data_IF_435151830655
#
_entry.id   IF_435151830655
#
_cell.length_a   1.000
_cell.length_b   1.000
_cell.length_c   1.000
_cell.angle_alpha   90.00
_cell.angle_beta   90.00
_cell.angle_gamma   90.00
#
_symmetry.space_group_name_H-M   'P 1'
#
loop_
_entity.id
_entity.type
_entity.pdbx_description
1 polymer ?
#
# COMPACT_ATOMS: atom_id res chain seq x y z
N UNK A 1 -20.96 -53.27 5.74
CA UNK A 1 -20.28 -52.62 4.50
C UNK A 1 -21.77 -51.66 4.33
N UNK A 2 -21.69 -50.46 5.13
CA UNK A 2 -22.31 -49.30 4.43
C UNK A 2 -21.62 -48.07 5.76
N UNK A 3 -20.59 -48.03 4.81
CA UNK A 3 -19.96 -46.60 5.36
C UNK A 3 -20.61 -45.72 4.22
N UNK A 4 -21.07 -44.25 4.87
CA UNK A 4 -20.34 -43.20 4.07
C UNK A 4 -21.14 -42.72 2.86
N UNK A 5 -22.36 -42.91 2.68
CA UNK A 5 -23.03 -41.66 1.79
C UNK A 5 -23.31 -40.16 2.55
N UNK A 6 -23.42 -40.17 3.83
CA UNK A 6 -23.65 -38.89 4.61
C UNK A 6 -22.58 -38.22 5.12
N UNK A 7 -21.06 -39.15 5.08
CA UNK A 7 -19.82 -38.57 5.66
C UNK A 7 -18.93 -38.15 4.29
N UNK A 8 -19.31 -38.48 3.07
CA UNK A 8 -18.87 -38.04 1.77
C UNK A 8 -19.89 -36.85 1.35
N UNK A 9 -20.61 -36.52 1.59
CA UNK A 9 -21.84 -35.55 1.17
C UNK A 9 -21.38 -34.11 2.51
N UNK A 10 -20.95 -34.66 4.12
CA UNK A 10 -20.63 -33.90 4.93
C UNK A 10 -19.01 -33.55 4.45
N UNK A 11 -18.07 -34.50 3.79
CA UNK A 11 -16.71 -33.66 3.70
C UNK A 11 -17.13 -32.47 2.24
N UNK A 12 -17.77 -33.28 1.03
CA UNK A 12 -17.75 -32.20 0.00
C UNK A 12 -18.28 -30.70 0.55
N UNK A 13 -19.47 -30.35 1.42
CA UNK A 13 -20.24 -29.91 1.47
C UNK A 13 -19.06 -29.15 2.44
N UNK A 14 -17.98 -29.23 3.03
CA UNK A 14 -16.96 -28.65 4.46
C UNK A 14 -16.37 -28.20 3.37
N UNK A 15 -15.60 -28.85 2.35
CA UNK A 15 -14.73 -28.57 1.29
C UNK A 15 -15.20 -27.34 0.10
N UNK A 16 -16.15 -27.33 -0.15
CA UNK A 16 -17.28 -26.31 -0.76
C UNK A 16 -16.87 -25.08 -0.16
N UNK A 17 -17.63 -25.38 1.43
CA UNK A 17 -17.37 -23.96 2.13
C UNK A 17 -15.82 -23.50 2.33
N UNK A 18 -14.93 -24.45 2.55
CA UNK A 18 -13.62 -23.63 2.86
C UNK A 18 -13.46 -22.85 1.43
N UNK A 19 -13.11 -23.43 0.60
CA UNK A 19 -13.02 -22.49 -0.74
C UNK A 19 -13.97 -21.33 -0.87
N UNK A 20 -15.34 -21.46 -0.80
CA UNK A 20 -16.03 -20.34 -1.10
C UNK A 20 -15.74 -19.28 0.39
N UNK A 21 -15.43 -19.60 0.95
CA UNK A 21 -14.65 -18.62 2.37
C UNK A 21 -13.52 -18.54 1.81
N UNK A 22 -12.61 -18.84 0.84
CA UNK A 22 -11.52 -18.21 0.71
C UNK A 22 -11.83 -17.37 -0.41
N UNK A 23 -12.41 -17.78 -1.30
CA UNK A 23 -13.07 -16.75 -2.68
C UNK A 23 -13.43 -15.34 -2.15
N UNK A 24 -13.88 -15.75 -1.10
CA UNK A 24 -14.96 -14.19 -0.85
C UNK A 24 -13.97 -13.69 0.06
N UNK A 25 -13.30 -13.97 0.70
CA UNK A 25 -12.55 -13.45 1.69
C UNK A 25 -10.81 -13.11 1.02
N UNK A 26 -10.59 -13.64 0.06
CA UNK A 26 -9.27 -13.29 -0.30
C UNK A 26 -8.83 -12.70 -1.78
N UNK A 27 -9.67 -13.48 -2.75
CA UNK A 27 -9.88 -12.35 -4.28
C UNK A 27 -10.06 -10.95 -3.99
N UNK A 28 -11.69 -10.80 -3.33
CA UNK A 28 -11.73 -9.49 -3.45
C UNK A 28 -10.84 -8.32 -3.04
N UNK A 29 -9.90 -8.24 -1.37
CA UNK A 29 -8.77 -7.64 -1.03
C UNK A 29 -7.90 -7.98 -2.04
N UNK A 30 -7.60 -8.84 -2.96
CA UNK A 30 -5.97 -8.76 -3.73
C UNK A 30 -6.41 -7.93 -4.77
N UNK A 31 -7.50 -8.46 -5.43
CA UNK A 31 -7.87 -7.13 -6.63
C UNK A 31 -7.86 -5.73 -6.47
N UNK A 32 -8.37 -5.72 -4.92
CA UNK A 32 -8.81 -4.08 -4.73
C UNK A 32 -6.86 -3.51 -4.21
N UNK A 33 -6.09 -4.11 -3.70
CA UNK A 33 -4.91 -4.09 -3.40
C UNK A 33 -4.11 -4.01 -4.93
N UNK A 34 -4.37 -5.10 -6.03
CA UNK A 34 -3.76 -4.78 -7.12
C UNK A 34 -4.09 -3.16 -7.88
N UNK A 35 -5.52 -3.39 -7.70
CA UNK A 35 -5.94 -2.25 -8.50
C UNK A 35 -5.45 -0.95 -7.68
N UNK A 36 -5.54 -0.85 -6.27
CA UNK A 36 -4.58 0.04 -5.81
C UNK A 36 -3.27 0.87 -6.02
N UNK A 37 -2.40 -0.47 -6.02
CA UNK A 37 -1.20 -0.79 -5.87
C UNK A 37 -0.76 -0.49 -7.94
N UNK A 38 -1.79 -0.14 -7.92
CA UNK A 38 -1.00 0.41 -10.00
C UNK A 38 -1.34 1.12 -10.02
N UNK A 39 -2.59 2.01 -9.39
CA UNK A 39 -2.60 3.35 -9.42
C UNK A 39 -1.79 4.25 -8.86
N UNK A 40 -1.25 3.95 -7.75
CA UNK A 40 -0.18 4.61 -7.17
C UNK A 40 1.17 4.52 -7.65
N UNK A 41 1.36 3.08 -8.08
CA UNK A 41 2.65 2.76 -9.02
C UNK A 41 2.68 3.88 -10.33
N UNK A 42 1.46 3.99 -11.14
CA UNK A 42 1.72 4.60 -11.85
C UNK A 42 1.48 6.30 -11.69
N UNK A 43 0.80 6.76 -10.67
CA UNK A 43 0.84 8.79 -10.35
C UNK A 43 2.25 8.74 -9.53
N UNK A 44 2.61 7.58 -9.19
CA UNK A 44 4.44 7.71 -8.91
C UNK A 44 5.33 8.08 -9.59
N UNK A 45 4.97 7.34 -10.74
CA UNK A 45 5.97 7.23 -12.33
C UNK A 45 5.63 8.76 -12.89
N UNK A 46 4.40 9.05 -13.13
CA UNK A 46 4.23 10.71 -13.35
C UNK A 46 5.28 11.76 -12.53
N UNK A 47 4.80 11.69 -11.32
CA UNK A 47 5.43 12.35 -10.83
C UNK A 47 6.91 12.46 -11.21
N UNK A 48 7.53 11.26 -10.71
CA UNK A 48 9.10 10.88 -11.93
C UNK A 48 9.48 11.86 -12.55
N UNK A 49 8.02 11.25 -13.90
CA UNK A 49 8.60 12.18 -15.44
C UNK A 49 8.60 13.42 -14.74
N UNK A 50 7.83 14.25 -13.59
CA UNK A 50 7.91 15.85 -13.71
C UNK A 50 9.59 16.13 -12.77
N UNK A 51 9.51 15.48 -11.92
CA UNK A 51 11.15 15.55 -11.46
C UNK A 51 12.37 15.20 -12.41
N UNK A 52 12.37 14.33 -13.69
CA UNK A 52 12.89 14.12 -15.10
C UNK A 52 13.23 15.56 -15.45
N UNK A 53 12.12 16.27 -16.25
CA UNK A 53 11.36 17.28 -16.56
C UNK A 53 11.88 18.59 -15.95
N UNK A 54 12.04 18.60 -14.56
CA UNK A 54 12.42 20.02 -13.74
C UNK A 54 13.64 19.79 -13.51
N UNK A 55 14.56 18.62 -13.65
CA UNK A 55 16.11 18.41 -13.92
C UNK A 55 16.99 18.64 -15.33
N UNK A 56 16.11 18.40 -15.93
CA UNK A 56 16.41 18.64 -17.49
C UNK A 56 16.73 20.24 -17.36
N UNK A 57 15.43 21.39 -16.91
CA UNK A 57 15.22 22.68 -16.92
C UNK A 57 16.55 23.26 -16.04
N UNK A 58 17.09 22.58 -14.81
CA UNK A 58 17.88 22.71 -13.99
C UNK A 58 19.52 23.01 -14.91
N UNK A 59 19.31 22.18 -16.21
CA UNK A 59 21.27 22.89 -17.04
C UNK A 59 20.51 24.00 -17.65
N UNK A 60 19.63 24.38 -17.94
CA UNK A 60 19.68 25.08 -18.40
C UNK A 60 19.45 26.26 -18.51
N UNK A 61 19.29 27.59 -18.86
CA UNK A 61 18.67 29.17 -18.91
C UNK A 61 17.31 28.51 -18.79
N UNK A 62 16.17 28.75 -17.54
CA UNK A 62 14.63 28.49 -18.48
C UNK A 62 13.72 29.51 -18.68
N UNK A 63 13.65 29.15 -19.69
CA UNK A 63 12.25 30.51 -20.42
C UNK A 63 11.17 30.16 -19.41
N UNK A 64 10.29 31.60 -19.65
CA UNK A 64 9.01 31.77 -18.64
C UNK A 64 8.44 30.82 -19.36
N UNK A 65 8.28 30.23 -20.30
CA UNK A 65 7.03 29.24 -21.02
C UNK A 65 7.37 27.85 -20.08
N UNK A 66 8.38 27.56 -20.47
CA UNK A 66 9.12 25.96 -19.49
C UNK A 66 8.79 25.82 -17.75
N UNK A 67 8.38 27.06 -17.58
CA UNK A 67 8.44 26.99 -15.66
C UNK A 67 6.81 27.21 -15.54
N UNK A 68 6.39 28.02 -16.71
CA UNK A 68 4.91 28.17 -16.48
C UNK A 68 3.86 26.46 -16.77
N UNK A 69 4.70 26.01 -17.60
CA UNK A 69 4.13 25.04 -18.34
C UNK A 69 4.68 23.36 -17.09
N UNK A 70 5.52 23.39 -16.81
CA UNK A 70 5.80 23.21 -15.68
C UNK A 70 5.20 22.97 -14.25
N UNK A 71 4.53 23.99 -14.10
CA UNK A 71 3.66 24.60 -12.98
C UNK A 71 2.49 24.42 -13.10
N UNK A 72 1.64 24.16 -14.52
CA UNK A 72 0.55 23.97 -14.64
C UNK A 72 0.55 21.97 -14.55
N UNK A 73 1.84 21.64 -15.21
CA UNK A 73 1.62 20.16 -14.67
C UNK A 73 1.40 19.31 -13.46
N UNK A 74 2.84 20.27 -12.67
CA UNK A 74 2.61 20.42 -11.46
C UNK A 74 0.87 20.21 -10.36
N UNK A 75 0.90 21.55 -10.90
CA UNK A 75 -0.81 21.48 -10.37
C UNK A 75 -1.41 19.90 -10.98
N UNK A 76 -1.67 19.73 -11.62
CA UNK A 76 -2.45 18.70 -12.19
C UNK A 76 -2.00 16.86 -11.51
N UNK A 77 -0.88 17.47 -11.55
CA UNK A 77 -0.30 16.33 -10.29
C UNK A 77 -0.51 16.40 -8.85
N UNK A 78 -0.51 17.71 -8.70
CA UNK A 78 -1.39 17.57 -7.08
C UNK A 78 -2.88 17.58 -7.26
N UNK A 79 -3.60 17.99 -8.35
CA UNK A 79 -5.44 17.76 -8.18
C UNK A 79 -5.55 15.77 -8.10
N UNK A 80 -4.47 15.42 -9.06
CA UNK A 80 -4.25 13.93 -9.23
C UNK A 80 -4.59 13.46 -8.14
N UNK A 81 -2.78 13.61 -7.53
CA UNK A 81 -2.87 12.53 -5.98
C UNK A 81 -3.93 12.94 -5.20
N UNK A 82 -4.40 13.96 -5.18
CA UNK A 82 -5.27 14.42 -4.20
C UNK A 82 -6.38 13.46 -4.59
N UNK A 83 -7.06 13.28 -5.54
CA UNK A 83 -8.17 12.39 -5.92
C UNK A 83 -7.80 10.88 -5.69
N UNK A 84 -6.56 10.49 -6.13
CA UNK A 84 -6.35 9.19 -5.89
C UNK A 84 -6.06 8.99 -4.06
N UNK A 85 -6.00 10.07 -3.17
CA UNK A 85 -5.75 9.84 -1.94
C UNK A 85 -7.23 9.74 -1.31
N UNK A 86 -8.38 10.16 -1.96
CA UNK A 86 -9.66 10.84 -1.69
C UNK A 86 -10.35 9.30 -1.63
N UNK A 87 -10.02 8.67 -3.48
CA UNK A 87 -10.91 7.49 -3.71
C UNK A 87 -10.38 6.77 -3.16
N UNK A 88 -9.21 5.94 -2.97
CA UNK A 88 -8.35 5.15 -2.63
C UNK A 88 -8.22 5.08 -1.06
N UNK A 89 -8.09 5.94 -0.11
CA UNK A 89 -7.76 5.92 0.97
C UNK A 89 -8.62 5.02 1.96
N UNK A 90 -10.25 5.09 1.86
CA UNK A 90 -11.15 4.02 2.19
C UNK A 90 -10.87 2.50 2.23
N UNK A 91 -10.68 2.65 0.70
CA UNK A 91 -9.81 0.89 -0.04
C UNK A 91 -8.52 0.71 0.64
N UNK A 92 -8.39 1.37 0.96
CA UNK A 92 -6.63 0.42 1.81
C UNK A 92 -7.00 0.74 3.14
N UNK A 93 -7.59 1.09 3.80
CA UNK A 93 -8.57 0.63 4.98
C UNK A 93 -9.11 -0.80 4.61
N UNK A 94 -10.02 -0.87 4.28
CA UNK A 94 -10.83 -1.96 4.27
C UNK A 94 -9.61 -3.07 4.14
N UNK A 95 -8.61 -3.26 3.31
CA UNK A 95 -7.51 -3.76 2.46
C UNK A 95 -6.54 -4.45 3.76
N UNK A 96 -6.19 -3.33 4.62
CA UNK A 96 -5.90 -3.17 5.95
C UNK A 96 -6.46 -4.45 6.67
N UNK A 97 -7.84 -4.00 7.37
CA UNK A 97 -8.60 -4.57 8.38
C UNK A 97 -8.63 -5.66 7.55
N UNK A 98 -9.13 -6.25 6.42
CA UNK A 98 -9.46 -7.81 5.81
C UNK A 98 -8.43 -8.60 6.29
N UNK A 99 -7.06 -7.82 5.73
CA UNK A 99 -5.71 -8.63 5.83
C UNK A 99 -5.35 -9.20 7.65
N UNK A 100 -5.42 -8.20 8.50
CA UNK A 100 -5.73 -8.14 9.76
C UNK A 100 -6.57 -8.97 10.03
N UNK A 101 -7.53 -9.18 9.83
CA UNK A 101 -8.55 -10.22 10.44
C UNK A 101 -7.90 -12.02 10.08
N UNK A 102 -7.13 -11.84 8.36
CA UNK A 102 -6.85 -12.96 7.97
C UNK A 102 -5.55 -13.57 9.25
N UNK A 103 -4.91 -12.61 9.43
CA UNK A 103 -3.85 -12.86 9.91
C UNK A 103 -4.35 -13.63 11.18
N UNK A 104 -5.34 -13.08 12.08
CA UNK A 104 -5.81 -13.40 13.45
C UNK A 104 -6.30 -14.61 13.10
N UNK A 105 -7.37 -15.11 12.30
CA UNK A 105 -8.00 -15.96 11.63
C UNK A 105 -6.69 -17.08 11.71
N UNK A 106 -6.00 -16.90 10.92
CA UNK A 106 -4.58 -17.64 10.91
C UNK A 106 -4.10 -18.19 12.21
N UNK A 107 -3.86 -17.15 12.78
CA UNK A 107 -3.21 -17.55 13.82
C UNK A 107 -4.28 -18.32 14.96
N UNK A 108 -5.42 -18.41 15.04
CA UNK A 108 -6.37 -19.33 15.63
C UNK A 108 -6.47 -20.44 15.38
N UNK A 109 -6.07 -20.63 14.09
CA UNK A 109 -6.19 -21.52 12.98
C UNK A 109 -4.63 -22.68 13.31
N UNK A 110 -3.66 -22.17 13.51
CA UNK A 110 -2.42 -22.50 14.06
C UNK A 110 -2.71 -23.27 15.50
N UNK A 111 -3.69 -22.13 16.23
CA UNK A 111 -3.72 -22.81 17.98
C UNK A 111 -4.69 -24.35 17.73
N UNK A 112 -6.07 -24.34 16.77
CA UNK A 112 -6.32 -25.00 16.62
C UNK A 112 -5.94 -26.43 16.01
N UNK A 113 -4.65 -26.47 15.22
CA UNK A 113 -3.95 -27.46 14.82
C UNK A 113 -3.46 -27.68 15.68
N UNK A 114 -2.16 -27.15 16.77
CA UNK A 114 -1.62 -27.70 17.39
C UNK A 114 -2.53 -28.52 18.31
N UNK A 115 -3.63 -28.58 18.67
CA UNK A 115 -4.77 -29.25 19.76
C UNK A 115 -5.22 -30.50 18.89
N UNK A 116 -4.39 -30.87 17.72
CA UNK A 116 -4.97 -31.90 16.38
C UNK A 116 -6.15 -31.83 16.16
N UNK A 117 -6.89 -30.08 15.87
CA UNK A 117 -8.66 -30.28 15.64
C UNK A 117 -8.27 -30.29 14.55
N UNK A 118 -7.37 -30.42 13.61
CA UNK A 118 -7.17 -30.03 11.77
C UNK A 118 -6.36 -30.75 11.31
N UNK A 119 -6.72 -31.10 10.39
CA UNK A 119 -5.85 -31.86 9.18
C UNK A 119 -4.84 -31.08 8.36
N UNK A 120 -3.95 -31.60 8.16
CA UNK A 120 -2.04 -31.63 7.43
C UNK A 120 -2.67 -30.83 6.30
N UNK A 121 -3.77 -31.01 5.35
CA UNK A 121 -4.36 -29.86 3.90
C UNK A 121 -4.81 -29.30 4.63
N UNK A 122 -4.94 -28.33 5.46
CA UNK A 122 -5.73 -27.02 5.97
C UNK A 122 -4.43 -26.13 6.69
N UNK A 123 -3.29 -26.64 6.93
CA UNK A 123 -1.92 -26.25 7.63
C UNK A 123 -1.07 -25.71 6.15
N UNK A 124 -1.08 -26.31 4.96
CA UNK A 124 -0.60 -25.58 3.65
C UNK A 124 -1.21 -24.35 3.38
N UNK A 125 -2.83 -24.15 3.62
CA UNK A 125 -3.75 -23.37 2.88
C UNK A 125 -3.32 -22.32 3.76
N UNK A 126 -3.53 -22.33 4.88
CA UNK A 126 -3.33 -21.00 5.97
C UNK A 126 -1.96 -20.99 5.75
N UNK A 127 -0.72 -21.63 6.00
CA UNK A 127 0.17 -20.57 5.50
C UNK A 127 0.59 -19.90 4.25
N UNK A 128 -0.20 -20.22 2.86
CA UNK A 128 0.00 -19.90 1.78
C UNK A 128 -0.54 -18.56 1.78
N UNK A 129 -1.95 -18.80 2.25
CA UNK A 129 -2.40 -17.36 3.06
C UNK A 129 -1.49 -16.26 3.79
N UNK A 130 -1.13 -16.23 4.42
CA UNK A 130 -0.43 -16.05 5.30
C UNK A 130 0.36 -14.91 4.26
N UNK A 131 1.24 -15.53 4.09
CA UNK A 131 2.30 -15.03 2.95
C UNK A 131 1.69 -14.06 1.70
N UNK A 132 0.89 -14.89 1.27
CA UNK A 132 -0.23 -13.62 0.25
C UNK A 132 -0.31 -12.34 0.80
N UNK A 133 -0.97 -12.77 2.03
CA UNK A 133 -2.01 -11.35 2.77
C UNK A 133 -0.58 -10.24 3.10
N UNK A 134 0.61 -11.02 3.41
CA UNK A 134 1.79 -9.94 3.89
C UNK A 134 2.20 -9.77 2.57
N UNK A 135 2.52 -10.07 1.61
CA UNK A 135 3.14 -9.81 0.21
C UNK A 135 2.18 -8.50 -0.32
N UNK A 136 0.74 -8.57 -0.24
CA UNK A 136 -0.43 -7.77 -0.99
C UNK A 136 -0.09 -6.31 0.31
N UNK A 137 -0.16 -6.77 1.02
CA UNK A 137 0.28 -5.85 2.36
C UNK A 137 1.60 -4.58 1.79
N UNK A 138 2.39 -5.04 1.82
CA UNK A 138 3.92 -4.82 1.34
C UNK A 138 3.66 -3.76 0.02
N UNK A 139 3.16 -5.03 -0.59
CA UNK A 139 3.36 -3.96 -2.44
C UNK A 139 2.48 -3.27 -2.16
N UNK A 140 0.97 -2.79 -1.80
CA UNK A 140 0.07 -1.64 -1.33
C UNK A 140 1.24 -0.44 -0.71
N UNK A 141 1.58 -0.77 0.04
CA UNK A 141 2.07 0.08 1.29
C UNK A 141 3.66 0.81 0.47
N UNK A 142 4.49 0.02 -0.13
CA UNK A 142 5.23 0.61 -1.42
C UNK A 142 4.94 0.92 -2.23
N UNK A 143 4.08 0.74 -3.01
CA UNK A 143 3.68 1.60 -4.29
C UNK A 143 2.89 3.06 -3.44
N UNK A 144 2.21 2.75 -2.70
CA UNK A 144 2.02 4.44 -2.12
C UNK A 144 2.95 5.13 -1.57
N UNK A 145 4.24 4.67 -1.20
CA UNK A 145 5.49 5.18 -0.52
C UNK A 145 6.14 6.02 -1.62
N UNK A 146 6.26 5.08 -2.53
CA UNK A 146 6.48 6.25 -3.86
C UNK A 146 6.28 7.43 -4.07
N UNK A 147 4.88 7.17 -4.31
CA UNK A 147 4.44 8.65 -4.32
C UNK A 147 4.93 10.00 -3.00
N UNK A 148 5.05 9.59 -2.07
CA UNK A 148 5.74 10.55 -0.88
C UNK A 148 7.14 10.80 -1.29
N UNK A 149 7.91 9.40 -1.92
CA UNK A 149 9.23 9.70 -2.03
C UNK A 149 9.42 10.60 -3.50
N UNK A 150 9.04 10.34 -4.28
CA UNK A 150 8.58 11.42 -5.59
C UNK A 150 8.75 12.96 -5.48
N UNK A 151 7.41 13.02 -4.38
CA UNK A 151 6.80 14.37 -3.90
C UNK A 151 8.25 15.23 -2.94
N UNK A 152 9.13 14.63 -2.52
CA UNK A 152 10.04 14.52 -1.89
C UNK A 152 11.10 14.79 -2.69
N UNK A 153 11.64 14.30 -3.68
CA UNK A 153 12.58 14.30 -4.45
C UNK A 153 12.24 15.71 -5.49
N UNK A 154 10.89 15.85 -5.77
CA UNK A 154 10.27 17.15 -6.84
C UNK A 154 10.50 18.30 -5.88
N UNK A 155 10.26 18.74 -4.33
CA UNK A 155 10.41 19.43 -3.16
C UNK A 155 11.83 19.96 -3.47
N UNK A 156 12.71 19.16 -3.10
CA UNK A 156 13.95 19.22 -2.83
C UNK A 156 14.91 19.45 -4.16
N UNK A 157 14.32 19.32 -5.49
CA UNK A 157 14.69 19.65 -6.74
C UNK A 157 14.37 21.09 -6.89
N UNK A 158 13.15 21.34 -6.54
CA UNK A 158 12.85 23.04 -6.74
C UNK A 158 13.34 23.62 -5.66
N UNK A 159 13.50 23.25 -3.86
CA UNK A 159 14.35 24.08 -3.53
C UNK A 159 15.37 24.25 -4.06
N UNK A 160 16.64 23.37 -5.02
CA UNK A 160 18.00 23.70 -5.36
C UNK A 160 17.74 24.53 -6.13
N UNK A 161 16.75 24.45 -7.24
CA UNK A 161 16.73 25.56 -8.10
C UNK A 161 16.26 27.06 -7.52
N UNK A 162 15.60 27.01 -7.11
CA UNK A 162 15.08 28.47 -6.47
C UNK A 162 16.59 29.33 -5.26
N UNK A 163 17.11 28.37 -4.70
CA UNK A 163 18.07 29.07 -4.26
C UNK A 163 19.29 29.37 -5.05
N UNK A 164 19.16 28.29 -6.47
CA UNK A 164 20.53 29.23 -7.31
C UNK A 164 19.76 30.37 -8.48
N UNK A 165 18.86 30.39 -8.19
CA UNK A 165 17.68 31.68 -9.02
C UNK A 165 17.59 32.57 -8.18
N UNK A 166 17.78 32.77 -6.78
CA UNK A 166 17.42 33.90 -6.11
C UNK A 166 18.94 34.62 -6.09
N UNK A 167 19.73 34.28 -6.12
CA UNK A 167 21.00 34.50 -6.82
C UNK A 167 21.29 35.55 -7.94
N UNK A 168 20.33 34.93 -8.57
CA UNK A 168 20.06 35.75 -10.03
C UNK A 168 19.79 36.53 -10.36
N UNK A 169 18.53 36.58 -9.50
CA UNK A 169 17.26 37.76 -9.53
C UNK A 169 16.29 37.51 -10.54
N UNK A 170 15.84 36.13 -11.05
CA UNK A 170 15.22 35.61 -12.02
C UNK A 170 13.77 35.68 -11.57
N UNK A 171 13.07 36.33 -12.51
CA UNK A 171 11.47 36.12 -12.79
C UNK A 171 10.28 35.51 -12.21
N UNK A 172 11.27 34.34 -11.88
CA UNK A 172 10.48 32.97 -11.99
C UNK A 172 10.21 32.49 -10.56
N UNK A 173 11.05 33.32 -9.71
CA UNK A 173 11.53 32.94 -8.10
C UNK A 173 9.49 32.61 -7.32
N UNK A 174 8.46 33.80 -8.15
CA UNK A 174 7.12 33.37 -7.46
C UNK A 174 6.46 32.61 -7.63
N UNK A 175 6.90 32.18 -8.50
CA UNK A 175 6.53 30.24 -9.66
C UNK A 175 6.62 29.23 -8.79
N UNK A 176 8.39 29.14 -8.61
CA UNK A 176 9.03 28.43 -8.15
C UNK A 176 8.58 28.13 -7.06
N UNK A 177 8.34 29.60 -5.91
CA UNK A 177 8.03 29.53 -4.55
C UNK A 177 6.88 28.82 -4.57
N UNK A 178 5.44 29.41 -5.03
CA UNK A 178 4.34 28.66 -5.15
C UNK A 178 4.17 27.29 -5.07
N UNK A 179 4.99 26.59 -5.76
CA UNK A 179 4.80 25.37 -5.61
C UNK A 179 5.73 24.74 -5.02
N UNK A 180 6.19 25.60 -4.40
CA UNK A 180 7.34 24.71 -3.09
C UNK A 180 6.32 25.12 -1.57
N UNK A 181 5.18 26.31 -1.71
CA UNK A 181 4.00 26.22 -0.68
C UNK A 181 3.06 25.46 -0.85
N UNK A 182 2.84 24.69 -2.26
CA UNK A 182 1.59 23.20 -2.31
C UNK A 182 2.27 22.34 -1.29
N UNK A 183 1.36 21.52 -0.20
CA UNK A 183 1.68 20.37 0.28
C UNK A 183 0.93 19.42 -0.22
N UNK A 184 1.57 18.16 -1.31
CA UNK A 184 1.02 16.98 -1.33
C UNK A 184 -0.03 16.50 -0.37
N UNK A 185 -0.76 15.78 -0.30
CA UNK A 185 -1.73 15.32 0.93
C UNK A 185 -0.77 13.71 1.03
N UNK A 186 -0.30 13.02 2.04
CA UNK A 186 0.18 12.04 2.55
C UNK A 186 -0.72 11.12 1.95
N UNK A 187 -0.14 9.85 1.46
CA UNK A 187 -1.33 8.76 1.27
C UNK A 187 -1.17 7.91 2.78
N UNK A 188 -2.69 7.83 2.91
CA UNK A 188 -3.56 7.46 4.19
C UNK A 188 -4.32 5.87 4.10
N UNK A 189 -4.66 5.50 4.94
CA UNK A 189 -5.20 4.68 4.93
C UNK A 189 -6.72 5.00 6.05
N UNK A 190 -7.59 6.10 5.40
CA UNK A 190 -8.59 6.57 5.94
C UNK A 190 -8.28 7.49 6.85
N UNK A 191 -7.51 8.07 6.52
CA UNK A 191 -6.64 9.56 7.50
C UNK A 191 -5.94 8.51 8.88
N UNK A 192 -6.48 7.37 9.39
CA UNK A 192 -5.99 6.73 10.50
C UNK A 192 -4.30 6.43 10.38
N UNK A 193 -4.15 5.67 9.06
CA UNK A 193 -2.77 5.10 9.47
C UNK A 193 -2.15 5.56 8.12
N UNK A 194 -1.12 6.26 8.11
CA UNK A 194 0.09 6.72 6.99
C UNK A 194 0.69 5.42 6.58
N UNK A 195 0.32 5.18 5.28
CA UNK A 195 0.51 4.29 4.39
C UNK A 195 2.36 4.30 3.58
N UNK A 196 3.11 4.09 5.03
CA UNK A 196 4.65 4.15 4.61
C UNK A 196 5.54 2.83 5.20
N UNK A 197 6.55 2.55 4.49
CA UNK A 197 7.65 1.41 5.00
C UNK A 197 7.72 1.16 6.43
N UNK A 198 7.91 2.02 7.11
CA UNK A 198 7.72 1.68 9.10
C UNK A 198 6.73 1.06 9.69
N UNK A 199 5.25 1.22 8.65
CA UNK A 199 4.12 0.64 8.74
C UNK A 199 4.09 -1.20 8.79
N UNK A 200 5.27 -1.12 7.82
CA UNK A 200 5.61 -3.14 7.39
C UNK A 200 6.33 -3.56 8.46
N UNK A 201 6.70 -2.61 9.11
CA UNK A 201 8.10 -2.99 10.79
C UNK A 201 6.93 -2.98 11.81
N UNK A 202 6.20 -2.45 12.42
CA UNK A 202 5.32 -2.31 12.79
C UNK A 202 4.15 -3.56 12.89
N UNK A 203 3.56 -3.86 11.67
CA UNK A 203 2.87 -4.82 11.29
C UNK A 203 3.22 -6.38 11.76
N UNK A 204 5.09 -6.52 10.72
CA UNK A 204 5.39 -7.31 11.52
C UNK A 204 5.81 -7.80 13.19
N UNK A 205 6.06 -6.55 13.79
CA UNK A 205 6.21 -6.75 15.10
C UNK A 205 4.76 -7.13 16.24
N UNK A 206 3.82 -6.51 15.76
CA UNK A 206 2.72 -6.95 15.75
C UNK A 206 2.52 -8.49 16.11
N UNK A 207 2.74 -9.06 14.83
CA UNK A 207 2.59 -10.49 14.36
C UNK A 207 3.45 -11.38 15.01
N UNK A 208 4.55 -10.78 15.23
CA UNK A 208 5.74 -11.59 16.29
C UNK A 208 5.14 -11.64 17.66
N UNK A 209 4.85 -10.44 17.80
CA UNK A 209 4.21 -10.77 19.80
C UNK A 209 3.12 -11.23 19.95
N UNK A 210 1.95 -11.10 19.29
CA UNK A 210 0.69 -11.93 18.97
C UNK A 210 1.04 -13.43 19.09
N UNK A 211 2.10 -14.09 17.85
CA UNK A 211 2.24 -15.34 17.65
C UNK A 211 3.13 -15.76 18.65
N UNK A 212 4.11 -15.08 19.34
CA UNK A 212 5.17 -15.31 20.79
C UNK A 212 4.15 -15.25 22.11
N UNK A 213 3.32 -14.42 21.90
CA UNK A 213 2.13 -14.29 23.11
C UNK A 213 1.26 -15.81 23.12
N UNK A 214 0.68 -16.04 22.21
CA UNK A 214 0.12 -17.25 21.70
C UNK A 214 0.69 -18.60 22.11
N UNK A 215 2.01 -18.63 21.41
CA UNK A 215 3.02 -20.08 21.70
C UNK A 215 3.34 -20.00 23.31
N UNK A 216 3.48 -19.00 24.19
CA UNK A 216 4.04 -18.72 25.60
C UNK A 216 2.72 -19.01 26.21
N UNK A 217 1.15 -18.69 26.07
CA UNK A 217 0.48 -19.26 26.59
C UNK A 217 -0.11 -20.64 26.52
N UNK A 218 0.49 -20.96 25.09
CA UNK A 218 0.34 -22.38 24.78
C UNK A 218 1.35 -23.12 25.29
N UNK A 219 2.37 -22.75 25.85
CA UNK A 219 3.06 -24.01 26.96
C UNK A 219 2.94 -24.70 27.92
N UNK A 220 2.61 -25.95 28.16
CA UNK A 220 2.28 -26.68 29.08
C UNK A 220 3.37 -26.30 30.31
#
# INVERSE_FOLDING_TARGET
MLADGDDIVSMLVKDTLIVMQFVCLFIPPALAALLSGTIFFKTGDLIGKLRENLANIKSEVPCHNEISKLSMNYNYLYVLVHEVEKEFSPTNFLILCSQWFNLNTVLLCYVLYKCDLLSYSLGSQIIAELIFAVILNISVILCASKISYQVFCVHTTLQLMYNKSATTKCSHLQIMKNMMDIKFPEMTAYGIVKLNPSLIASSFDSVLTYGLLVINVNRP
#
